data_IF_075845782064
#
_entry.id   IF_075845782064
#
_cell.length_a   1.000
_cell.length_b   1.000
_cell.length_c   1.000
_cell.angle_alpha   90.00
_cell.angle_beta   90.00
_cell.angle_gamma   90.00
#
_symmetry.space_group_name_H-M   'P 1'
#
loop_
_entity.id
_entity.type
_entity.pdbx_description
1 polymer ?
#
# COMPACT_ATOMS: atom_id res chain seq x y z
N UNK A 1 -21.90 -1.07 38.16
CA UNK A 1 -21.54 -2.22 37.13
C UNK A 1 -21.40 -1.59 35.91
N UNK A 2 -21.58 -0.05 35.55
CA UNK A 2 -21.42 0.82 34.30
C UNK A 2 -19.88 1.34 34.21
N UNK A 3 -19.29 1.92 35.58
CA UNK A 3 -18.20 2.37 35.23
C UNK A 3 -17.11 1.62 34.87
N UNK A 4 -17.01 0.42 35.42
CA UNK A 4 -15.56 -0.46 34.48
C UNK A 4 -15.89 -0.71 33.34
N UNK A 5 -16.52 -0.26 32.64
CA UNK A 5 -16.69 -0.46 31.10
C UNK A 5 -16.54 0.52 30.66
N UNK A 6 -16.81 1.91 31.00
CA UNK A 6 -16.25 3.02 29.94
C UNK A 6 -15.15 3.16 30.23
N UNK A 7 -13.96 3.24 30.91
CA UNK A 7 -12.95 2.98 31.25
C UNK A 7 -11.85 2.50 29.94
N UNK A 8 -12.03 1.12 29.73
CA UNK A 8 -11.49 0.42 29.01
C UNK A 8 -11.86 0.85 27.67
N UNK A 9 -13.18 1.53 26.93
CA UNK A 9 -13.42 1.70 25.34
C UNK A 9 -12.73 3.58 25.77
N UNK A 10 -12.78 4.22 26.75
CA UNK A 10 -12.39 5.34 27.06
C UNK A 10 -10.72 5.73 26.37
N UNK A 11 -9.91 4.48 26.81
CA UNK A 11 -8.51 4.19 26.36
C UNK A 11 -8.70 3.64 25.17
N UNK A 12 -9.32 2.83 24.69
CA UNK A 12 -9.02 2.33 23.08
C UNK A 12 -9.31 3.30 22.11
N UNK A 13 -10.49 4.41 22.22
CA UNK A 13 -10.36 5.30 22.09
C UNK A 13 -9.38 6.50 21.31
N UNK A 14 -8.64 6.46 22.44
CA UNK A 14 -7.37 7.35 22.75
C UNK A 14 -6.30 7.06 22.04
N UNK A 15 -6.45 5.32 22.20
CA UNK A 15 -5.29 4.13 21.57
C UNK A 15 -5.37 4.51 19.63
N UNK A 16 -6.50 4.39 19.39
CA UNK A 16 -6.92 4.60 18.06
C UNK A 16 -6.53 5.79 17.30
N UNK A 17 -6.92 6.84 18.15
CA UNK A 17 -6.56 8.12 17.75
C UNK A 17 -5.04 8.49 17.63
N UNK A 18 -4.37 8.00 18.31
CA UNK A 18 -2.86 8.19 19.04
C UNK A 18 -2.22 7.21 17.71
N UNK A 19 -2.82 5.88 17.54
CA UNK A 19 -2.17 5.44 16.21
C UNK A 19 -2.92 5.88 14.66
N UNK A 20 -3.73 6.29 14.45
CA UNK A 20 -4.15 7.08 13.31
C UNK A 20 -3.07 8.38 13.28
N UNK A 21 -3.21 9.18 14.18
CA UNK A 21 -1.91 10.12 13.77
C UNK A 21 -0.66 9.02 13.49
N UNK A 22 -0.24 8.43 13.79
CA UNK A 22 1.13 8.02 14.01
C UNK A 22 0.97 7.61 12.36
N UNK A 23 0.19 7.08 11.98
CA UNK A 23 0.07 5.81 10.66
C UNK A 23 -0.03 7.24 9.68
N UNK A 24 -0.66 8.32 10.53
CA UNK A 24 -0.83 9.85 9.02
C UNK A 24 0.72 10.43 9.18
N UNK A 25 1.20 10.41 10.13
CA UNK A 25 2.45 11.03 9.98
C UNK A 25 3.52 10.18 9.13
N UNK A 26 3.52 8.77 9.31
CA UNK A 26 4.09 7.53 8.76
C UNK A 26 4.06 7.96 7.47
N UNK A 27 2.86 7.82 7.20
CA UNK A 27 2.79 8.32 5.13
C UNK A 27 3.16 9.42 4.39
N UNK A 28 2.95 10.82 5.70
CA UNK A 28 3.22 12.06 4.93
C UNK A 28 4.94 11.87 4.59
N UNK A 29 5.23 10.98 5.77
CA UNK A 29 7.24 11.03 5.86
C UNK A 29 7.25 10.12 4.59
N UNK A 30 6.73 8.61 4.31
CA UNK A 30 7.04 8.71 2.79
C UNK A 30 6.67 8.55 1.87
N UNK A 31 5.63 10.13 1.74
CA UNK A 31 5.54 10.61 0.04
C UNK A 31 6.68 11.56 0.30
N UNK A 32 7.42 12.48 1.31
CA UNK A 32 7.98 13.36 1.60
C UNK A 32 9.64 12.76 1.03
N UNK A 33 9.23 11.45 1.75
CA UNK A 33 11.12 10.96 1.98
C UNK A 33 11.70 10.00 1.08
N UNK A 34 10.45 9.38 0.48
CA UNK A 34 11.46 8.02 -0.20
C UNK A 34 11.63 8.73 -1.72
N UNK A 35 12.51 7.85 -2.13
CA UNK A 35 13.01 8.26 -3.65
C UNK A 35 11.74 7.82 -4.58
N UNK A 36 12.11 8.17 -6.12
CA UNK A 36 11.63 7.73 -6.90
C UNK A 36 11.46 5.88 -7.41
N UNK A 37 12.20 5.01 -6.31
CA UNK A 37 11.84 3.57 -6.84
C UNK A 37 10.80 2.93 -7.19
N UNK A 38 10.80 2.82 -8.05
CA UNK A 38 9.55 1.83 -8.40
C UNK A 38 9.96 0.33 -9.17
N UNK A 39 8.82 -0.65 -9.34
CA UNK A 39 8.79 -2.06 -9.86
C UNK A 39 8.37 -2.22 -11.12
N UNK A 40 8.97 -3.08 -11.84
CA UNK A 40 7.78 -3.14 -13.14
C UNK A 40 6.66 -3.90 -12.93
N UNK A 41 5.62 -3.81 -13.39
CA UNK A 41 4.03 -4.64 -13.41
C UNK A 41 4.15 -5.24 -14.67
N UNK A 42 4.72 -6.73 -14.92
CA UNK A 42 4.76 -7.47 -16.46
C UNK A 42 3.53 -8.20 -16.49
N UNK A 43 3.03 -7.95 -17.95
CA UNK A 43 2.31 -9.26 -18.32
C UNK A 43 2.51 -9.88 -18.84
N UNK A 44 2.44 -11.19 -19.62
CA UNK A 44 2.92 -12.42 -19.55
C UNK A 44 1.83 -12.89 -21.44
N UNK A 45 1.65 -11.83 -21.76
CA UNK A 45 0.63 -11.56 -23.08
C UNK A 45 1.29 -13.06 -24.35
N UNK A 46 0.85 -13.85 -25.26
CA UNK A 46 0.52 -14.95 -25.97
C UNK A 46 1.00 -13.63 -27.29
N UNK A 47 2.07 -14.15 -27.64
CA UNK A 47 2.33 -13.55 -29.26
C UNK A 47 2.56 -14.63 -30.30
N UNK A 48 2.25 -14.42 -31.82
CA UNK A 48 2.86 -14.95 -32.72
C UNK A 48 4.14 -15.18 -32.77
N UNK A 49 5.45 -15.97 -32.79
CA UNK A 49 6.80 -16.07 -32.80
C UNK A 49 6.81 -16.41 -34.56
N UNK A 50 6.94 -15.18 -35.24
CA UNK A 50 7.12 -16.16 -36.80
C UNK A 50 8.18 -17.02 -37.09
N UNK A 51 9.08 -17.56 -36.12
CA UNK A 51 10.64 -18.11 -36.55
C UNK A 51 9.75 -19.68 -35.93
N UNK A 52 9.03 -19.56 -34.95
CA UNK A 52 9.05 -21.39 -34.40
C UNK A 52 7.50 -21.69 -34.72
N UNK A 53 6.98 -20.57 -35.45
CA UNK A 53 5.24 -20.52 -35.71
C UNK A 53 4.51 -21.02 -34.49
N UNK A 54 4.83 -21.14 -33.57
CA UNK A 54 4.01 -20.96 -32.48
C UNK A 54 3.38 -19.40 -31.54
N UNK A 55 2.62 -19.63 -30.78
CA UNK A 55 2.23 -18.96 -29.29
C UNK A 55 3.33 -19.01 -28.64
N UNK A 56 4.04 -18.46 -27.90
CA UNK A 56 5.11 -17.74 -26.83
C UNK A 56 4.45 -16.88 -26.04
N UNK A 57 4.46 -16.98 -24.69
CA UNK A 57 4.74 -15.85 -23.74
C UNK A 57 5.52 -14.67 -23.66
N UNK A 58 5.10 -13.93 -23.79
CA UNK A 58 6.00 -12.78 -23.67
C UNK A 58 6.01 -11.77 -22.27
N UNK A 59 6.97 -11.70 -22.11
CA UNK A 59 6.89 -10.59 -20.88
C UNK A 59 7.21 -9.36 -21.40
N UNK A 60 6.49 -8.38 -21.08
CA UNK A 60 5.80 -6.86 -21.47
C UNK A 60 5.64 -6.13 -20.37
N UNK A 61 6.47 -4.84 -20.36
CA UNK A 61 5.85 -4.23 -19.18
C UNK A 61 4.78 -3.60 -19.27
N UNK A 62 3.58 -3.37 -18.12
CA UNK A 62 2.76 -2.55 -18.05
C UNK A 62 2.72 -1.45 -18.11
N UNK A 63 3.67 -1.38 -16.67
CA UNK A 63 3.71 0.25 -15.78
C UNK A 63 4.61 -0.07 -15.07
N UNK A 64 5.12 0.95 -14.08
CA UNK A 64 6.28 0.64 -13.61
C UNK A 64 5.28 1.08 -11.94
N UNK A 65 5.43 0.42 -11.02
CA UNK A 65 4.66 1.38 -9.66
C UNK A 65 5.69 1.34 -8.72
N UNK A 66 5.58 2.69 -8.20
CA UNK A 66 6.76 3.89 -7.68
C UNK A 66 6.08 3.13 -5.79
N UNK A 67 7.39 2.70 -4.96
CA UNK A 67 6.97 1.95 -3.86
C UNK A 67 6.17 2.58 -2.51
N UNK A 68 6.94 3.81 -2.79
CA UNK A 68 6.94 5.10 -1.78
C UNK A 68 5.47 5.42 -1.60
N UNK A 69 4.58 6.06 -3.04
CA UNK A 69 3.22 6.01 -2.87
C UNK A 69 2.13 4.90 -2.47
N UNK A 70 2.89 3.69 -2.95
CA UNK A 70 1.94 2.07 -2.70
C UNK A 70 2.27 2.28 -1.06
N UNK A 71 3.27 2.28 -0.35
CA UNK A 71 3.56 2.39 0.95
C UNK A 71 2.62 3.07 1.64
N UNK A 72 2.98 3.94 1.21
CA UNK A 72 2.03 5.38 2.11
C UNK A 72 0.44 5.16 2.02
N UNK A 73 0.11 4.73 0.75
CA UNK A 73 -1.58 4.51 0.37
C UNK A 73 -1.81 3.19 2.04
N UNK A 74 -0.76 2.34 2.22
CA UNK A 74 -1.77 1.41 3.04
C UNK A 74 -1.75 1.99 4.78
N UNK A 75 -0.96 3.25 4.77
CA UNK A 75 -0.57 3.84 6.01
C UNK A 75 -1.71 4.65 6.60
N UNK A 76 -2.07 5.18 4.98
CA UNK A 76 -3.54 5.87 4.89
C UNK A 76 -4.54 5.73 5.40
N UNK A 77 -4.33 4.24 4.75
CA UNK A 77 -5.47 3.56 4.96
C UNK A 77 -5.99 3.05 6.65
N UNK A 78 -5.11 3.11 6.84
CA UNK A 78 -4.68 2.51 8.81
C UNK A 78 -4.96 3.56 9.42
N UNK A 79 -4.84 4.91 9.18
CA UNK A 79 -4.82 6.16 9.77
C UNK A 79 -6.21 6.44 9.49
N UNK A 80 -6.97 6.09 8.60
CA UNK A 80 -8.43 6.59 8.63
C UNK A 80 -9.31 5.32 9.19
N UNK A 81 -9.03 4.31 9.15
CA UNK A 81 -9.42 3.05 10.06
C UNK A 81 -9.77 3.27 11.26
N UNK A 82 -8.97 3.73 11.98
CA UNK A 82 -8.24 4.34 13.93
C UNK A 82 -9.22 5.35 13.73
#
# INVERSE_FOLDING_TARGET
MTETIEKPYRNLRLFNLIMGFFHLAQGILMLVLSSDFALPVNTAFLYFDETTQKLAPRLDTAFDLPLGPLVASFLFMSAAAH
#
